data_IF_163642890584
#
_entry.id   IF_163642890584
#
_cell.length_a   1.000
_cell.length_b   1.000
_cell.length_c   1.000
_cell.angle_alpha   90.00
_cell.angle_beta   90.00
_cell.angle_gamma   90.00
#
_symmetry.space_group_name_H-M   'P 1'
#
loop_
_entity.id
_entity.type
_entity.pdbx_description
1 polymer ?
#
# COMPACT_ATOMS: atom_id res chain seq x y z
N UNK A 1 -35.23 -42.91 -74.18
CA UNK A 1 -36.56 -42.99 -73.37
C UNK A 1 -36.22 -42.00 -72.54
N UNK A 2 -37.62 -40.86 -72.39
CA UNK A 2 -37.50 -39.90 -71.92
C UNK A 2 -38.53 -40.32 -70.15
N UNK A 3 -38.00 -39.23 -70.10
CA UNK A 3 -39.04 -39.04 -68.70
C UNK A 3 -37.87 -39.35 -67.22
N UNK A 4 -38.22 -38.79 -66.09
CA UNK A 4 -38.57 -36.87 -65.72
C UNK A 4 -38.27 -36.95 -64.33
N UNK A 5 -38.07 -35.98 -63.91
CA UNK A 5 -38.04 -36.09 -62.56
C UNK A 5 -39.29 -35.34 -61.96
N UNK A 6 -40.08 -35.38 -60.84
CA UNK A 6 -39.39 -34.45 -59.46
C UNK A 6 -39.57 -35.18 -57.95
N UNK A 7 -38.81 -34.46 -57.13
CA UNK A 7 -39.15 -33.94 -55.68
C UNK A 7 -39.98 -34.63 -54.87
N UNK A 8 -38.99 -34.74 -53.75
CA UNK A 8 -39.99 -34.80 -52.16
C UNK A 8 -39.10 -34.74 -51.40
N UNK A 9 -38.66 -33.94 -50.15
CA UNK A 9 -37.46 -33.36 -49.62
C UNK A 9 -37.88 -34.36 -47.99
N UNK A 10 -36.40 -34.92 -47.03
CA UNK A 10 -36.99 -34.99 -45.59
C UNK A 10 -35.48 -34.66 -45.21
N UNK A 11 -35.72 -33.78 -44.10
CA UNK A 11 -34.87 -32.90 -43.43
C UNK A 11 -34.07 -33.48 -42.09
N UNK A 12 -33.11 -34.46 -41.83
CA UNK A 12 -32.75 -34.76 -40.45
C UNK A 12 -31.49 -34.33 -40.24
N UNK A 13 -30.99 -33.10 -39.90
CA UNK A 13 -29.57 -32.45 -39.65
C UNK A 13 -29.95 -33.64 -38.01
N UNK A 14 -28.40 -33.89 -37.81
CA UNK A 14 -27.90 -34.36 -36.66
C UNK A 14 -26.62 -33.58 -36.27
N UNK A 15 -26.87 -32.59 -35.63
CA UNK A 15 -26.02 -32.05 -34.61
C UNK A 15 -25.12 -32.67 -33.90
N UNK A 16 -24.06 -33.03 -34.44
CA UNK A 16 -22.78 -33.78 -32.83
C UNK A 16 -22.66 -32.75 -32.48
N UNK A 17 -23.31 -32.23 -31.13
CA UNK A 17 -23.02 -31.02 -30.53
C UNK A 17 -21.53 -32.08 -29.14
N UNK A 18 -20.39 -31.61 -29.65
CA UNK A 18 -19.60 -31.74 -28.82
C UNK A 18 -19.68 -31.09 -27.30
N UNK A 19 -20.09 -31.44 -26.81
CA UNK A 19 -19.97 -31.43 -25.35
C UNK A 19 -18.62 -30.85 -24.58
N UNK A 20 -18.28 -29.49 -25.28
CA UNK A 20 -17.48 -28.89 -24.52
C UNK A 20 -18.01 -28.44 -22.98
N UNK A 21 -17.72 -28.95 -21.96
CA UNK A 21 -17.99 -28.23 -20.83
C UNK A 21 -16.98 -27.59 -20.38
N UNK A 22 -17.71 -26.42 -20.73
CA UNK A 22 -17.08 -24.84 -20.41
C UNK A 22 -17.23 -24.60 -19.31
N UNK A 23 -15.89 -24.68 -18.26
CA UNK A 23 -16.21 -24.37 -16.76
C UNK A 23 -16.75 -22.75 -17.12
N UNK A 24 -18.22 -22.69 -16.15
CA UNK A 24 -18.64 -21.18 -16.38
C UNK A 24 -17.58 -19.95 -15.46
N UNK A 25 -17.10 -19.72 -17.11
CA UNK A 25 -16.43 -18.87 -16.29
C UNK A 25 -17.58 -17.68 -15.89
N UNK A 26 -18.07 -17.59 -14.49
CA UNK A 26 -18.77 -16.54 -14.01
C UNK A 26 -17.72 -15.56 -13.74
N UNK A 27 -18.21 -14.69 -14.52
CA UNK A 27 -17.71 -13.39 -14.80
C UNK A 27 -18.58 -12.77 -13.83
N UNK A 28 -17.90 -12.79 -12.90
CA UNK A 28 -18.08 -11.35 -11.42
C UNK A 28 -17.83 -10.06 -11.55
N UNK A 29 -18.57 -9.40 -12.52
CA UNK A 29 -18.23 -7.52 -12.55
C UNK A 29 -19.00 -7.35 -10.65
N UNK A 30 -18.43 -7.91 -10.03
CA UNK A 30 -17.98 -7.21 -8.74
C UNK A 30 -16.55 -6.02 -9.55
N UNK A 31 -17.02 -4.91 -9.20
CA UNK A 31 -15.87 -3.65 -9.38
C UNK A 31 -15.06 -4.22 -8.49
N UNK A 32 -13.75 -4.63 -7.98
CA UNK A 32 -13.26 -4.77 -6.70
C UNK A 32 -13.12 -3.58 -6.41
N UNK A 33 -13.21 -2.82 -5.35
CA UNK A 33 -13.34 -2.01 -4.37
C UNK A 33 -11.90 -1.12 -4.37
N UNK A 34 -11.56 -0.41 -5.39
CA UNK A 34 -10.43 -0.08 -5.61
C UNK A 34 -10.28 1.71 -5.32
N UNK A 35 -9.49 2.41 -4.60
CA UNK A 35 -8.83 3.53 -4.07
C UNK A 35 -8.10 4.55 -5.06
N UNK A 36 -8.30 5.25 -5.57
CA UNK A 36 -7.47 5.69 -6.41
C UNK A 36 -6.16 7.17 -5.54
N UNK A 37 -5.26 6.84 -6.18
CA UNK A 37 -4.05 8.25 -5.60
C UNK A 37 -3.37 8.23 -6.52
N UNK A 38 -2.97 9.85 -6.61
CA UNK A 38 -1.84 10.45 -6.99
C UNK A 38 -0.25 10.51 -6.74
N UNK A 39 0.47 9.72 -7.52
CA UNK A 39 1.40 9.05 -6.84
C UNK A 39 2.59 10.12 -7.63
N UNK A 40 3.45 10.61 -6.39
CA UNK A 40 4.49 11.85 -7.45
C UNK A 40 4.01 12.92 -8.09
N UNK A 41 2.83 13.22 -7.75
CA UNK A 41 1.90 14.57 -8.78
C UNK A 41 1.39 14.42 -9.79
N UNK A 42 1.87 12.75 -10.91
CA UNK A 42 1.76 12.78 -11.87
C UNK A 42 0.92 11.23 -12.78
N UNK A 43 1.47 10.26 -11.58
CA UNK A 43 1.19 9.03 -11.84
C UNK A 43 -0.70 9.01 -11.29
N UNK A 44 -1.49 9.00 -11.41
CA UNK A 44 -2.97 8.22 -11.27
C UNK A 44 -3.15 6.50 -10.78
N UNK A 45 -2.63 5.94 -9.63
CA UNK A 45 -2.48 4.71 -9.50
C UNK A 45 -4.23 4.31 -8.72
N UNK A 46 -4.85 3.38 -8.99
CA UNK A 46 -5.80 2.63 -8.48
C UNK A 46 -5.31 1.34 -7.49
N UNK A 47 -5.70 1.14 -6.30
CA UNK A 47 -5.08 0.36 -5.18
C UNK A 47 -6.57 -0.43 -4.71
N UNK A 48 -6.14 -1.97 -5.20
CA UNK A 48 -7.31 -2.56 -4.53
C UNK A 48 -6.68 -4.15 -4.01
N UNK A 49 -7.62 -5.08 -3.34
CA UNK A 49 -7.29 -6.11 -3.42
C UNK A 49 -8.66 -7.14 -3.94
N UNK A 50 -7.70 -8.03 -4.33
CA UNK A 50 -8.42 -9.49 -5.04
C UNK A 50 -8.15 -10.82 -4.78
N UNK A 51 -8.88 -11.60 -4.67
CA UNK A 51 -8.45 -12.95 -3.94
C UNK A 51 -7.22 -13.36 -4.21
N UNK A 52 -6.03 -12.77 -5.49
CA UNK A 52 -4.62 -13.20 -5.18
C UNK A 52 -4.09 -12.40 -4.50
N UNK A 53 -4.68 -11.37 -3.98
CA UNK A 53 -3.91 -10.54 -2.99
C UNK A 53 -4.01 -8.69 -3.39
N UNK A 54 -3.29 -8.02 -2.81
CA UNK A 54 -3.11 -6.51 -3.39
C UNK A 54 -2.63 -6.17 -4.26
N UNK A 55 -3.27 -5.18 -4.84
CA UNK A 55 -2.70 -5.05 -6.38
C UNK A 55 -2.63 -3.95 -6.43
N UNK A 56 -1.75 -2.33 -7.93
CA UNK A 56 -1.56 -1.46 -7.88
C UNK A 56 -1.95 -1.69 -9.48
N UNK A 57 -2.97 -0.67 -10.05
CA UNK A 57 -3.32 -0.71 -11.55
C UNK A 57 -2.55 1.03 -11.81
N UNK A 58 -2.03 0.95 -12.61
CA UNK A 58 -0.85 2.23 -12.92
C UNK A 58 -1.17 2.07 -14.44
N UNK A 59 -0.74 3.06 -15.11
CA UNK A 59 -0.76 3.52 -16.49
C UNK A 59 0.49 3.82 -16.78
N UNK A 60 0.92 3.18 -17.94
CA UNK A 60 2.22 3.62 -18.71
C UNK A 60 2.30 5.39 -18.46
N UNK A 61 3.14 6.68 -18.73
CA UNK A 61 3.16 7.34 -19.19
C UNK A 61 3.21 7.87 -20.38
N UNK A 62 2.73 8.84 -21.02
CA UNK A 62 3.19 9.22 -22.70
C UNK A 62 4.62 9.04 -23.34
N UNK A 63 4.44 8.03 -24.35
CA UNK A 63 5.95 7.70 -24.78
C UNK A 63 6.75 6.74 -24.24
N UNK A 64 6.02 6.01 -23.04
CA UNK A 64 6.65 5.27 -22.21
C UNK A 64 6.55 3.59 -22.81
N UNK A 65 7.69 2.70 -22.71
CA UNK A 65 7.56 1.74 -23.20
C UNK A 65 7.54 0.61 -22.06
N UNK A 66 7.12 -0.60 -22.59
CA UNK A 66 7.22 -1.48 -21.34
C UNK A 66 8.49 -1.66 -20.41
N UNK A 67 9.70 -1.49 -20.76
CA UNK A 67 10.67 -1.33 -20.21
C UNK A 67 11.34 -0.22 -19.10
N UNK A 68 11.03 0.87 -19.69
CA UNK A 68 11.10 2.38 -19.25
C UNK A 68 9.75 2.04 -18.15
N UNK A 69 8.89 1.81 -17.77
CA UNK A 69 7.71 1.58 -17.04
C UNK A 69 8.11 0.19 -15.88
N UNK A 70 8.94 -0.70 -16.49
CA UNK A 70 9.80 -1.41 -15.53
C UNK A 70 10.65 -1.13 -14.62
N UNK A 71 11.38 -0.16 -15.32
CA UNK A 71 12.15 0.11 -13.98
C UNK A 71 12.22 1.26 -13.30
N UNK A 72 10.33 1.84 -13.90
CA UNK A 72 10.09 3.06 -12.49
C UNK A 72 9.24 2.18 -12.07
N UNK A 73 8.90 1.57 -12.38
CA UNK A 73 7.76 0.98 -10.85
C UNK A 73 7.79 -0.44 -10.31
N UNK A 74 8.71 -1.32 -10.54
CA UNK A 74 8.67 -3.06 -10.36
C UNK A 74 10.43 -3.15 -10.09
N UNK A 75 10.21 -3.99 -8.60
CA UNK A 75 11.40 -3.77 -7.58
C UNK A 75 12.85 -4.54 -8.47
N UNK A 76 12.69 -4.96 -9.65
CA UNK A 76 13.96 -5.77 -10.16
C UNK A 76 14.63 -4.97 -11.13
N UNK A 77 14.24 -3.56 -11.11
CA UNK A 77 14.79 -2.38 -12.12
C UNK A 77 14.53 -2.77 -13.22
N UNK A 78 13.45 -3.70 -13.85
CA UNK A 78 13.13 -4.04 -14.86
C UNK A 78 13.61 -5.29 -15.96
N UNK A 79 14.18 -5.76 -15.15
CA UNK A 79 14.60 -7.31 -15.56
C UNK A 79 13.26 -8.35 -16.78
N UNK A 80 12.37 -8.05 -15.71
CA UNK A 80 11.34 -8.60 -15.98
C UNK A 80 10.39 -7.78 -16.88
N UNK A 81 10.82 -6.86 -17.35
CA UNK A 81 10.37 -5.94 -18.29
C UNK A 81 8.76 -6.86 -19.22
N UNK A 82 9.37 -8.02 -19.61
CA UNK A 82 8.12 -8.61 -21.07
C UNK A 82 7.00 -8.88 -19.87
N UNK A 83 7.43 -9.61 -18.58
CA UNK A 83 5.99 -9.35 -17.55
C UNK A 83 4.76 -8.59 -17.91
N UNK A 84 5.18 -7.09 -18.38
CA UNK A 84 4.20 -5.97 -18.08
C UNK A 84 3.47 -6.59 -19.68
N UNK A 85 3.21 -7.26 -20.66
CA UNK A 85 2.96 -7.56 -21.60
C UNK A 85 1.67 -8.88 -20.63
N UNK A 86 1.91 -9.61 -19.85
CA UNK A 86 1.39 -10.61 -19.20
C UNK A 86 0.36 -10.02 -18.46
N UNK A 87 0.91 -9.28 -17.41
CA UNK A 87 0.25 -8.04 -16.37
C UNK A 87 -1.20 -7.55 -17.28
N UNK A 88 -0.51 -6.56 -18.30
CA UNK A 88 -1.50 -5.91 -19.17
C UNK A 88 -2.68 -6.67 -20.17
N UNK A 89 -2.10 -8.10 -19.85
CA UNK A 89 -3.28 -8.92 -21.18
C UNK A 89 -3.96 -8.25 -22.13
N UNK A 90 -2.93 -7.69 -22.94
CA UNK A 90 -2.94 -6.60 -24.29
C UNK A 90 -1.68 -7.33 -25.32
N UNK A 91 -2.28 -7.46 -26.20
CA UNK A 91 -1.48 -7.78 -27.76
C UNK A 91 -0.19 -6.84 -27.45
N UNK A 92 -0.87 -4.98 -27.40
CA UNK A 92 0.18 -4.25 -27.42
C UNK A 92 -0.26 -3.31 -26.35
N UNK A 93 1.08 -3.10 -25.69
CA UNK A 93 1.30 -1.58 -24.96
C UNK A 93 1.14 -0.50 -25.19
N UNK A 94 -0.45 -0.20 -24.56
CA UNK A 94 -0.96 1.62 -24.74
C UNK A 94 -0.77 2.30 -23.30
N UNK A 95 -0.61 3.82 -23.62
CA UNK A 95 -0.33 4.94 -22.87
C UNK A 95 -1.79 4.74 -21.51
N UNK A 96 -2.96 4.54 -22.61
CA UNK A 96 -4.53 5.30 -21.98
C UNK A 96 -4.59 3.43 -21.00
N UNK A 97 -4.00 2.39 -20.94
CA UNK A 97 -4.32 1.40 -20.64
C UNK A 97 -3.69 0.89 -19.03
N UNK A 98 -5.06 0.74 -18.13
CA UNK A 98 -3.78 0.34 -16.63
C UNK A 98 -3.58 -0.93 -16.86
N UNK A 99 -2.31 -1.23 -16.39
CA UNK A 99 -1.64 -2.66 -16.28
C UNK A 99 -1.98 -3.02 -14.37
N UNK A 100 -2.50 -3.93 -14.15
CA UNK A 100 -2.25 -4.44 -12.81
C UNK A 100 -1.62 -5.08 -12.43
N UNK A 101 -0.48 -5.08 -11.45
CA UNK A 101 0.61 -5.11 -10.89
C UNK A 101 -0.05 -5.54 -9.64
N UNK A 102 0.48 -6.81 -9.13
CA UNK A 102 0.73 -7.46 -7.69
C UNK A 102 1.51 -6.51 -7.23
N UNK A 103 1.04 -6.55 -5.51
CA UNK A 103 1.86 -5.17 -4.62
C UNK A 103 3.20 -5.52 -4.37
N UNK A 104 3.83 -6.99 -4.44
CA UNK A 104 5.28 -7.69 -4.26
C UNK A 104 6.08 -7.14 -5.29
N UNK A 105 4.96 -7.12 -6.86
CA UNK A 105 6.40 -6.77 -7.80
C UNK A 105 6.83 -4.83 -7.72
N UNK A 106 6.15 -4.52 -7.13
CA UNK A 106 6.30 -2.83 -7.39
C UNK A 106 7.63 -2.63 -6.45
N UNK A 107 8.30 -1.42 -6.58
CA UNK A 107 9.56 -0.59 -5.95
C UNK A 107 8.43 -0.40 -4.09
N UNK A 108 9.64 -0.36 -3.08
CA UNK A 108 9.16 0.10 -1.90
C UNK A 108 8.46 1.16 -1.87
N UNK A 109 8.90 2.32 -2.30
CA UNK A 109 7.69 3.66 -2.37
C UNK A 109 6.70 3.58 -2.68
N UNK A 110 6.34 3.04 -3.78
CA UNK A 110 5.02 2.73 -4.25
C UNK A 110 4.00 1.47 -3.49
N UNK A 111 4.64 0.48 -2.89
CA UNK A 111 4.27 -0.39 -2.28
C UNK A 111 3.80 0.31 -0.91
N UNK A 112 4.44 1.30 -0.55
CA UNK A 112 3.91 2.81 1.09
C UNK A 112 2.81 3.11 0.34
N UNK A 113 2.62 3.55 -0.46
CA UNK A 113 1.78 4.51 -0.90
C UNK A 113 0.81 4.19 -1.40
N UNK A 114 0.91 2.92 -1.68
CA UNK A 114 -0.70 2.36 -1.73
C UNK A 114 -0.91 1.41 -0.01
N UNK A 115 -0.30 1.38 0.26
CA UNK A 115 -0.77 0.58 1.92
C UNK A 115 -1.26 2.17 2.92
N UNK A 116 -0.90 2.78 2.69
CA UNK A 116 -0.95 4.81 3.14
C UNK A 116 -2.37 4.58 2.31
N UNK A 117 -2.71 4.56 1.52
CA UNK A 117 -4.18 4.99 0.69
C UNK A 117 -5.00 4.07 1.12
N UNK A 118 -4.91 2.62 0.47
CA UNK A 118 -5.49 1.45 1.33
C UNK A 118 -6.19 1.28 3.24
N UNK A 119 -5.19 1.34 3.52
CA UNK A 119 -5.43 1.24 5.20
C UNK A 119 -5.07 2.91 5.97
N UNK A 120 -6.32 3.89 5.26
CA UNK A 120 -6.33 5.08 5.76
C UNK A 120 -6.43 5.50 7.76
N UNK A 121 -6.73 4.38 7.74
CA UNK A 121 -7.23 4.21 9.43
C UNK A 121 -6.11 4.16 10.05
N UNK A 122 -4.57 3.73 9.48
CA UNK A 122 -3.82 2.89 9.97
C UNK A 122 -2.77 4.58 10.37
N UNK A 123 -2.35 4.06 12.32
CA UNK A 123 -1.99 5.58 12.63
C UNK A 123 -0.54 5.46 12.84
N UNK A 124 0.52 6.36 12.34
CA UNK A 124 1.70 6.33 13.72
C UNK A 124 1.86 6.16 14.67
N UNK A 125 2.31 5.40 15.62
CA UNK A 125 2.55 5.21 16.87
C UNK A 125 3.52 5.32 17.79
N UNK A 126 3.83 5.27 18.99
CA UNK A 126 4.96 5.30 19.85
C UNK A 126 4.94 4.19 19.05
N UNK A 127 6.23 3.62 18.88
CA UNK A 127 7.26 2.38 18.70
C UNK A 127 6.43 1.75 17.24
N UNK A 128 5.56 1.41 16.88
CA UNK A 128 4.08 1.21 15.79
C UNK A 128 3.52 1.49 15.31
N UNK A 129 3.25 1.01 14.38
CA UNK A 129 2.39 1.01 13.06
C UNK A 129 1.35 0.65 13.97
N UNK A 130 -0.17 1.30 14.34
CA UNK A 130 -1.49 0.90 15.31
C UNK A 130 -2.24 0.88 13.22
N UNK A 131 -2.33 -0.38 13.19
CA UNK A 131 -3.34 -0.64 12.03
C UNK A 131 -4.95 -1.24 12.41
N UNK A 132 -5.93 -0.77 11.62
CA UNK A 132 -6.87 -0.93 12.18
C UNK A 132 -7.87 -1.97 11.25
N UNK A 133 -7.89 -3.05 11.63
CA UNK A 133 -8.89 -3.72 10.45
C UNK A 133 -10.39 -3.09 9.82
N UNK A 134 -10.53 -2.56 8.64
CA UNK A 134 -11.02 -1.67 8.18
C UNK A 134 -12.39 -2.58 7.39
N UNK A 135 -11.85 -3.71 6.41
CA UNK A 135 -12.22 -4.30 5.57
C UNK A 135 -12.14 -5.82 5.73
N UNK A 136 -13.18 -6.58 5.64
CA UNK A 136 -13.74 -8.40 5.73
C UNK A 136 -12.36 -9.18 5.26
N UNK A 137 -12.13 -8.37 4.20
CA UNK A 137 -10.99 -9.57 2.82
C UNK A 137 -9.82 -9.21 4.01
N UNK A 138 -9.50 -8.33 4.90
CA UNK A 138 -8.02 -8.72 5.82
C UNK A 138 -7.63 -9.63 6.73
N UNK A 139 -6.84 -10.43 6.46
CA UNK A 139 -6.05 -11.59 7.34
C UNK A 139 -4.84 -11.21 7.92
N UNK A 140 -4.40 -11.63 8.91
CA UNK A 140 -3.28 -11.55 9.48
C UNK A 140 -2.02 -12.00 7.99
N UNK A 141 -2.15 -13.34 7.08
CA UNK A 141 -1.04 -13.56 6.40
C UNK A 141 -0.85 -12.55 5.29
N UNK A 142 -2.04 -11.92 5.24
CA UNK A 142 -1.86 -10.63 3.98
C UNK A 142 -1.42 -9.27 4.66
N UNK A 143 -1.34 -9.14 5.78
CA UNK A 143 -0.95 -7.41 6.44
C UNK A 143 0.73 -8.12 6.87
N UNK A 144 1.12 -8.93 7.24
CA UNK A 144 2.45 -9.60 7.19
C UNK A 144 3.49 -9.31 5.94
N UNK A 145 2.48 -9.68 5.02
CA UNK A 145 2.94 -10.03 3.53
C UNK A 145 3.43 -8.82 3.28
N UNK A 146 2.14 -7.67 3.11
CA UNK A 146 2.15 -6.46 3.18
C UNK A 146 3.19 -5.25 3.46
N UNK A 147 3.45 -5.61 5.00
CA UNK A 147 3.98 -4.62 5.89
C UNK A 147 5.30 -5.03 6.34
N UNK A 148 5.65 -6.81 6.98
CA UNK A 148 6.53 -6.93 7.89
C UNK A 148 7.72 -7.79 7.00
N UNK A 149 8.85 -7.07 7.78
CA UNK A 149 10.10 -8.39 7.78
C UNK A 149 9.73 -9.67 6.87
N UNK A 150 10.95 -10.24 6.03
CA UNK A 150 10.36 -11.53 6.10
C UNK A 150 10.80 -12.65 6.96
N UNK A 151 11.91 -12.03 7.76
CA UNK A 151 12.44 -12.38 9.50
C UNK A 151 10.96 -12.72 10.42
N UNK A 152 10.14 -11.81 10.10
CA UNK A 152 8.90 -12.01 11.26
C UNK A 152 8.24 -13.19 10.90
N UNK A 153 8.01 -13.85 12.11
CA UNK A 153 6.77 -15.04 11.69
C UNK A 153 5.26 -14.21 11.78
N UNK A 154 4.94 -15.44 11.36
CA UNK A 154 3.15 -15.61 11.60
C UNK A 154 2.94 -15.58 12.94
N UNK A 155 3.44 -16.86 13.79
CA UNK A 155 3.06 -16.97 14.89
C UNK A 155 3.57 -15.73 16.12
N UNK A 156 4.98 -15.38 15.81
CA UNK A 156 5.73 -14.02 16.49
C UNK A 156 4.46 -12.67 16.35
N UNK A 157 3.68 -12.51 15.28
CA UNK A 157 3.08 -11.23 14.98
C UNK A 157 1.69 -11.84 15.65
N UNK A 158 0.97 -12.61 15.72
CA UNK A 158 0.06 -13.72 16.57
C UNK A 158 -0.19 -13.56 17.81
N UNK A 159 1.20 -13.50 18.31
CA UNK A 159 1.69 -13.76 19.90
C UNK A 159 1.56 -12.55 20.31
N UNK A 160 2.19 -11.21 19.65
CA UNK A 160 2.22 -9.71 20.00
C UNK A 160 1.25 -9.17 20.28
N UNK A 161 0.04 -9.40 19.12
CA UNK A 161 -1.35 -8.40 18.87
C UNK A 161 -2.43 -9.71 19.75
N UNK A 162 -1.47 -10.97 20.68
CA UNK A 162 -2.86 -11.30 21.66
C UNK A 162 -3.76 -12.00 20.63
N UNK A 163 -3.85 -12.69 19.54
CA UNK A 163 -4.81 -12.91 18.48
C UNK A 163 -4.71 -14.45 18.96
N UNK A 164 -6.23 -15.27 18.81
CA UNK A 164 -6.75 -16.18 19.48
C UNK A 164 -6.39 -17.10 18.30
N UNK A 165 -5.48 -17.81 18.13
CA UNK A 165 -5.52 -19.05 17.19
C UNK A 165 -6.96 -19.71 16.04
N UNK A 166 -8.02 -19.97 17.54
CA UNK A 166 -8.78 -20.34 16.97
C UNK A 166 -9.91 -19.38 16.24
N UNK A 167 -9.77 -17.80 15.84
CA UNK A 167 -10.44 -16.86 15.40
C UNK A 167 -9.18 -16.61 14.30
N UNK A 168 -9.60 -17.42 13.09
CA UNK A 168 -8.58 -17.24 11.79
C UNK A 168 -8.75 -15.99 10.91
N UNK A 169 -10.19 -15.26 11.20
CA UNK A 169 -10.21 -14.31 10.78
C UNK A 169 -10.19 -13.02 11.54
N UNK A 170 -9.44 -11.88 10.96
CA UNK A 170 -9.78 -10.74 11.75
C UNK A 170 -11.12 -9.85 12.03
N UNK A 171 -11.28 -9.00 12.80
CA UNK A 171 -12.66 -8.65 13.10
C UNK A 171 -12.46 -6.90 12.72
N UNK A 172 -13.86 -6.38 12.10
CA UNK A 172 -13.61 -4.90 11.64
C UNK A 172 -13.56 -4.60 13.35
N UNK A 173 -12.77 -3.46 13.27
CA UNK A 173 -12.58 -2.92 13.92
C UNK A 173 -11.31 -3.18 14.80
N UNK A 174 -11.02 -4.31 14.70
CA UNK A 174 -9.68 -4.79 15.53
C UNK A 174 -8.35 -4.02 15.50
N UNK A 175 -8.14 -3.61 16.59
CA UNK A 175 -6.74 -2.80 16.91
C UNK A 175 -5.46 -4.10 16.45
N UNK A 176 -4.55 -3.68 15.49
CA UNK A 176 -3.07 -4.52 15.52
C UNK A 176 -1.58 -3.70 15.60
N UNK A 177 -1.06 -4.13 16.09
CA UNK A 177 0.41 -3.19 16.45
C UNK A 177 1.00 -4.20 15.70
N UNK A 178 1.65 -3.27 14.73
CA UNK A 178 2.98 -3.76 14.14
C UNK A 178 4.34 -3.06 14.58
N UNK A 179 5.22 -3.31 15.56
CA UNK A 179 6.72 -2.73 15.85
C UNK A 179 7.32 -2.06 14.93
N UNK A 180 7.58 -0.86 14.51
CA UNK A 180 8.63 -0.18 13.77
C UNK A 180 9.78 -0.94 13.11
N UNK A 181 10.47 -2.03 14.19
CA UNK A 181 11.76 -2.67 13.77
C UNK A 181 10.70 -4.19 12.67
N UNK A 182 9.58 -4.08 12.97
CA UNK A 182 9.21 -5.51 12.01
C UNK A 182 8.73 -4.81 10.55
N UNK A 183 8.61 -3.48 10.46
CA UNK A 183 8.10 -3.08 8.98
C UNK A 183 9.10 -2.90 8.36
N UNK A 184 8.97 -3.33 6.98
CA UNK A 184 9.74 -3.43 5.84
C UNK A 184 10.31 -1.99 5.69
N UNK A 185 11.68 -1.30 5.73
CA UNK A 185 12.37 -0.16 5.48
C UNK A 185 11.64 0.15 4.29
N UNK A 186 11.97 -0.22 3.34
CA UNK A 186 11.65 -0.26 2.08
C UNK A 186 10.24 0.85 1.84
N UNK A 187 9.05 0.41 2.45
CA UNK A 187 7.75 1.01 2.69
C UNK A 187 7.68 2.47 2.91
N UNK A 188 8.71 3.37 3.54
CA UNK A 188 8.44 4.76 3.61
C UNK A 188 7.28 5.11 4.61
N UNK A 189 6.70 3.68 5.74
CA UNK A 189 5.79 3.77 6.30
C UNK A 189 6.21 5.22 7.69
N UNK A 190 7.22 4.40 7.94
CA UNK A 190 7.99 5.38 9.23
C UNK A 190 8.19 6.77 9.14
N UNK A 191 7.65 7.63 10.00
CA UNK A 191 8.24 8.91 9.67
C UNK A 191 9.25 8.83 10.73
N UNK A 192 10.63 8.93 9.75
CA UNK A 192 11.91 9.03 10.02
C UNK A 192 12.21 10.86 9.94
N UNK A 193 12.41 11.25 10.96
CA UNK A 193 13.26 12.74 11.29
C UNK A 193 14.61 12.28 10.94
N UNK A 194 15.13 13.54 10.84
CA UNK A 194 16.83 13.54 10.84
C UNK A 194 17.44 14.22 11.61
N UNK A 195 18.63 13.67 11.84
CA UNK A 195 19.28 14.65 13.42
C UNK A 195 19.91 15.98 12.30
N UNK A 196 20.03 17.09 13.26
CA UNK A 196 21.01 18.18 12.83
C UNK A 196 22.21 17.50 12.88
N UNK A 197 23.29 17.88 11.97
CA UNK A 197 22.98 19.42 10.84
C UNK A 197 21.84 18.90 9.37
N UNK A 198 20.98 17.50 9.60
CA UNK A 198 20.25 16.66 8.58
C UNK A 198 19.01 17.84 8.85
N UNK A 199 18.29 17.62 7.37
CA UNK A 199 16.89 18.08 7.55
C UNK A 199 16.04 17.29 6.46
N UNK A 200 14.64 17.37 6.92
CA UNK A 200 14.12 16.66 5.95
C UNK A 200 13.88 17.75 4.32
N UNK A 201 13.91 16.97 3.45
CA UNK A 201 13.62 17.68 2.57
C UNK A 201 12.84 16.62 1.71
N UNK A 202 12.00 17.08 0.36
CA UNK A 202 11.38 16.41 -0.80
C UNK A 202 11.31 16.71 -2.01
N UNK A 203 11.73 16.38 -2.99
CA UNK A 203 11.92 16.32 -4.14
C UNK A 203 10.51 17.02 -4.72
N UNK A 204 10.59 16.94 -6.10
CA UNK A 204 9.83 17.35 -7.15
C UNK A 204 8.94 16.18 -7.57
N UNK A 205 8.92 15.03 -6.88
CA UNK A 205 8.35 14.10 -6.68
C UNK A 205 7.75 13.33 -5.86
N UNK A 206 7.90 14.36 -4.49
CA UNK A 206 7.42 14.00 -3.38
C UNK A 206 8.00 12.46 -2.29
N UNK A 207 9.50 12.22 -2.95
CA UNK A 207 10.10 11.26 -2.67
C UNK A 207 10.83 12.24 -1.10
N UNK A 208 10.94 11.41 0.04
CA UNK A 208 11.35 12.12 1.18
C UNK A 208 12.97 11.82 1.04
N UNK A 209 14.18 13.23 1.26
CA UNK A 209 15.47 12.34 1.56
C UNK A 209 16.05 13.45 2.55
N UNK A 210 17.13 13.38 3.31
CA UNK A 210 17.60 13.74 4.21
C UNK A 210 18.52 14.89 3.30
N UNK A 211 18.20 16.26 3.33
CA UNK A 211 18.73 17.47 3.16
C UNK A 211 20.12 17.74 3.80
N UNK A 212 21.25 17.93 3.17
CA UNK A 212 22.18 18.73 3.61
C UNK A 212 23.02 19.74 3.02
N UNK A 213 23.29 21.01 3.46
CA UNK A 213 23.90 22.26 3.31
C UNK A 213 25.36 21.85 3.17
N UNK A 214 26.17 22.04 2.20
CA UNK A 214 27.37 21.61 2.40
C UNK A 214 28.19 23.27 3.15
N UNK A 215 28.73 22.86 4.05
CA UNK A 215 29.53 24.21 4.67
C UNK A 215 30.84 24.64 3.96
N UNK A 216 31.29 25.92 4.27
CA UNK A 216 32.36 26.30 3.50
C UNK A 216 33.83 25.45 3.62
N UNK A 217 34.40 24.69 2.60
CA UNK A 217 35.37 24.08 2.67
C UNK A 217 35.48 22.52 2.90
N UNK A 218 34.07 22.25 2.83
CA UNK A 218 33.73 20.64 2.83
C UNK A 218 33.99 20.18 1.29
N UNK A 219 33.79 18.90 1.51
CA UNK A 219 34.13 18.18 -0.14
C UNK A 219 32.53 17.02 0.03
N UNK A 220 32.03 16.35 -0.57
CA UNK A 220 30.92 15.41 -0.70
C UNK A 220 31.47 14.22 -0.04
N UNK A 221 32.50 14.17 -0.42
CA UNK A 221 33.44 13.10 0.40
C UNK A 221 33.85 13.01 1.70
N UNK A 222 34.34 13.74 2.30
CA UNK A 222 34.38 13.96 3.36
C UNK A 222 33.29 14.48 4.41
N UNK A 223 32.43 15.37 3.79
CA UNK A 223 31.56 15.92 4.61
C UNK A 223 30.13 15.48 4.61
N UNK A 224 29.43 14.69 3.86
CA UNK A 224 28.75 13.79 3.29
C UNK A 224 28.53 12.39 3.55
N UNK A 225 29.53 11.87 2.42
CA UNK A 225 29.83 10.37 2.40
C UNK A 225 30.14 9.69 3.84
N UNK A 226 31.30 10.16 4.24
CA UNK A 226 32.00 9.50 4.88
C UNK A 226 31.25 9.81 6.95
N UNK A 227 30.80 10.93 6.07
CA UNK A 227 30.12 11.63 7.96
C UNK A 227 28.48 10.95 7.84
N UNK A 228 27.58 10.87 7.03
CA UNK A 228 25.85 10.56 7.06
C UNK A 228 26.10 9.17 6.39
N UNK A 229 26.55 8.87 5.71
CA UNK A 229 26.42 7.20 4.89
C UNK A 229 26.81 6.41 5.89
N UNK A 230 26.49 5.21 5.12
CA UNK A 230 26.99 4.08 5.98
C UNK A 230 28.66 3.89 5.28
N UNK A 231 29.92 3.34 6.84
CA UNK A 231 30.52 3.21 6.38
C UNK A 231 31.20 2.26 5.21
N UNK A 232 32.00 2.01 4.49
CA UNK A 232 32.12 0.93 3.62
C UNK A 232 33.66 1.12 3.32
N UNK A 233 34.56 0.16 2.25
CA UNK A 233 35.69 0.71 1.56
C UNK A 233 35.50 2.23 0.93
N UNK A 234 37.00 2.19 0.62
CA UNK A 234 37.03 3.58 -0.42
C UNK A 234 36.75 3.41 -1.54
N UNK A 235 36.49 1.82 -2.07
CA UNK A 235 35.69 2.12 -3.54
C UNK A 235 34.26 2.46 -3.29
N UNK A 236 33.63 1.45 -2.23
CA UNK A 236 32.14 2.07 -1.60
C UNK A 236 32.21 3.30 -1.68
N UNK A 237 32.95 4.46 -0.63
CA UNK A 237 32.77 5.47 -0.50
C UNK A 237 32.75 6.25 -1.89
N UNK A 238 33.75 5.89 -2.61
CA UNK A 238 34.05 6.65 -4.44
C UNK A 238 32.36 6.08 -4.93
N UNK A 239 32.22 5.10 -4.58
CA UNK A 239 30.68 4.87 -6.25
C UNK A 239 29.82 5.55 -5.13
N UNK A 240 29.45 5.54 -3.78
CA UNK A 240 28.32 6.17 -3.10
C UNK A 240 28.68 7.90 -3.69
N UNK A 241 29.73 8.25 -3.49
CA UNK A 241 29.99 9.29 -3.98
C UNK A 241 29.36 9.66 -5.29
N UNK A 242 29.62 9.30 -6.34
CA UNK A 242 28.96 9.29 -7.77
C UNK A 242 27.85 9.30 -8.00
N UNK A 243 27.02 8.24 -7.14
CA UNK A 243 25.74 7.90 -7.37
C UNK A 243 25.09 9.12 -6.71
N UNK A 244 25.57 9.74 -5.86
CA UNK A 244 24.87 10.97 -4.76
C UNK A 244 25.09 12.50 -6.02
N UNK A 245 26.45 12.24 -6.81
CA UNK A 245 26.15 13.43 -7.84
C UNK A 245 25.14 12.92 -8.88
N UNK A 246 24.98 12.21 -9.20
CA UNK A 246 24.27 11.61 -10.33
C UNK A 246 22.68 11.80 -9.33
N UNK A 247 22.38 11.09 -8.78
CA UNK A 247 20.77 11.70 -7.92
C UNK A 247 20.90 13.14 -8.23
N UNK A 248 21.68 13.65 -7.55
CA UNK A 248 21.18 15.24 -7.37
C UNK A 248 21.73 16.22 -8.41
N UNK A 249 21.94 15.82 -10.21
CA UNK A 249 21.69 16.11 -11.00
C UNK A 249 23.30 17.19 -10.58
N UNK A 250 24.18 16.63 -10.48
CA UNK A 250 25.64 17.80 -10.33
C UNK A 250 26.45 16.84 -11.51
N UNK A 251 27.20 17.91 -12.10
CA UNK A 251 28.03 17.59 -12.81
C UNK A 251 29.34 17.23 -12.68
N UNK A 252 30.06 17.66 -11.42
CA UNK A 252 31.40 17.05 -10.51
C UNK A 252 30.96 17.49 -9.13
N UNK A 253 31.68 16.48 -8.27
CA UNK A 253 32.23 16.78 -6.89
C UNK A 253 32.75 18.01 -5.95
N UNK A 254 33.57 18.77 -7.69
CA UNK A 254 34.59 19.55 -7.16
C UNK A 254 33.97 21.09 -7.68
N UNK A 255 32.94 20.69 -7.94
CA UNK A 255 32.14 22.30 -8.66
C UNK A 255 30.99 22.55 -7.30
N UNK A 256 30.93 21.97 -6.91
CA UNK A 256 29.78 21.99 -5.52
C UNK A 256 30.62 23.13 -4.54
N UNK A 257 29.19 23.95 -4.81
CA UNK A 257 29.64 25.19 -3.44
C UNK A 257 28.86 25.14 -2.03
N UNK A 258 30.00 26.22 -1.45
CA UNK A 258 28.75 26.19 0.18
C UNK A 258 27.43 26.50 0.06
N UNK A 259 27.04 26.03 1.00
CA UNK A 259 25.63 26.09 0.86
C UNK A 259 24.54 24.95 -0.03
N UNK A 260 25.04 24.79 -0.76
CA UNK A 260 24.54 23.92 -1.79
C UNK A 260 24.13 22.50 -1.01
N UNK A 261 22.31 22.47 -1.57
CA UNK A 261 21.58 21.50 -1.07
C UNK A 261 22.43 20.17 -1.64
N UNK A 262 22.86 19.01 -0.85
CA UNK A 262 22.96 17.82 -1.25
C UNK A 262 21.54 17.06 -0.91
N UNK A 263 20.91 15.99 -1.16
CA UNK A 263 20.23 15.17 -1.25
C UNK A 263 20.50 13.70 -0.57
N UNK A 264 19.93 12.76 -0.06
CA UNK A 264 21.03 12.03 0.78
C UNK A 264 19.53 10.77 0.93
N UNK A 265 19.29 9.76 0.03
CA UNK A 265 18.37 8.89 0.00
C UNK A 265 18.08 8.70 1.88
N UNK A 266 17.18 8.18 2.52
CA UNK A 266 17.08 7.95 3.71
C UNK A 266 17.47 6.47 4.04
N UNK A 267 17.49 5.70 3.11
CA UNK A 267 17.96 4.80 3.25
C UNK A 267 19.45 4.46 3.04
N UNK A 268 19.94 5.29 2.78
CA UNK A 268 21.99 5.66 3.00
C UNK A 268 22.34 5.60 3.97
N UNK A 269 21.30 6.86 4.85
CA UNK A 269 21.96 7.40 6.14
C UNK A 269 22.24 5.97 7.28
N UNK A 270 23.07 6.47 8.05
CA UNK A 270 23.76 5.44 8.86
C UNK A 270 22.59 5.61 9.88
N UNK A 271 22.35 4.63 10.87
CA UNK A 271 20.91 4.41 11.79
C UNK A 271 21.07 5.77 12.79
N UNK A 272 22.97 6.24 13.20
CA UNK A 272 22.94 7.21 14.27
C UNK A 272 22.36 9.00 13.85
N UNK A 273 22.61 8.82 12.79
CA UNK A 273 21.29 10.15 11.58
C UNK A 273 19.98 10.01 11.54
N UNK A 274 19.81 8.88 11.87
CA UNK A 274 18.10 8.93 11.85
C UNK A 274 17.75 9.22 13.24
N UNK A 275 16.58 10.26 13.38
CA UNK A 275 16.31 10.59 14.56
C UNK A 275 14.77 10.18 14.34
N UNK A 276 14.44 8.96 15.55
CA UNK A 276 12.92 8.65 16.01
C UNK A 276 12.52 10.18 16.57
N UNK A 277 11.29 10.61 15.73
CA UNK A 277 10.43 11.23 15.82
C UNK A 277 10.20 11.06 17.90
N UNK A 278 10.73 11.70 18.31
CA UNK A 278 10.51 11.52 20.01
C UNK A 278 9.52 10.77 21.18
N UNK A 279 8.55 11.57 20.48
CA UNK A 279 7.06 10.85 20.21
C UNK A 279 6.46 10.07 20.02
N UNK A 280 7.52 9.11 18.89
CA UNK A 280 6.87 7.79 17.99
C UNK A 280 7.67 6.39 18.51
N UNK A 281 9.09 6.92 19.28
CA UNK A 281 9.93 5.71 19.81
C UNK A 281 10.03 5.12 20.91
N UNK A 282 9.22 5.09 22.19
CA UNK A 282 9.07 4.35 23.16
C UNK A 282 8.08 2.57 22.46
N UNK A 283 9.41 1.68 23.21
CA UNK A 283 9.09 0.78 22.45
C UNK A 283 7.33 -0.05 23.09
N UNK A 284 6.20 -0.33 21.91
CA UNK A 284 4.72 -0.01 22.79
C UNK A 284 4.73 -1.08 23.43
N UNK A 285 3.95 -0.88 24.36
CA UNK A 285 3.32 -2.18 25.72
C UNK A 285 2.90 -3.34 24.66
N UNK A 286 3.41 -4.28 24.65
CA UNK A 286 1.68 -5.44 24.25
C UNK A 286 0.54 -4.60 24.25
N UNK A 287 -0.12 -4.88 22.66
CA UNK A 287 -1.63 -4.41 22.79
C UNK A 287 -2.37 -5.27 24.37
N UNK A 288 -2.94 -3.96 25.12
CA UNK A 288 -3.74 -4.54 26.15
C UNK A 288 -4.99 -5.55 25.52
N UNK A 289 -5.66 -6.54 26.29
CA UNK A 289 -6.96 -7.27 25.30
C UNK A 289 -8.10 -5.85 25.53
N UNK A 290 -8.50 -6.23 23.92
CA UNK A 290 -9.78 -5.19 24.24
C UNK A 290 -10.86 -5.90 24.72
N UNK A 291 -11.13 -5.80 25.95
CA UNK A 291 -12.54 -6.05 26.26
C UNK A 291 -13.58 -6.15 25.32
N UNK A 292 -14.14 -7.07 25.25
CA UNK A 292 -15.41 -7.51 24.00
C UNK A 292 -16.48 -6.44 24.86
N UNK A 293 -16.59 -4.91 24.46
CA UNK A 293 -17.43 -4.44 24.90
C UNK A 293 -18.81 -4.79 24.89
N UNK A 294 -19.33 -5.88 23.64
CA UNK A 294 -20.31 -6.42 23.57
C UNK A 294 -20.70 -7.51 24.53
N UNK A 295 -19.46 -7.56 24.84
CA UNK A 295 -19.90 -9.00 26.41
C UNK A 295 -20.36 -8.23 27.31
N UNK A 296 -20.10 -7.23 27.59
CA UNK A 296 -20.44 -6.23 29.01
C UNK A 296 -22.11 -5.65 29.21
N UNK A 297 -22.70 -6.12 27.84
CA UNK A 297 -24.35 -5.81 27.47
C UNK A 297 -25.08 -6.89 27.50
N UNK A 298 -24.63 -8.25 27.87
CA UNK A 298 -25.42 -8.79 28.19
C UNK A 298 -25.74 -9.78 29.62
N UNK A 299 -25.13 -9.14 30.88
CA UNK A 299 -25.06 -8.96 31.94
C UNK A 299 -25.85 -7.96 32.78
N UNK A 300 -26.88 -7.30 32.18
CA UNK A 300 -27.84 -6.77 33.18
C UNK A 300 -29.04 -6.48 32.28
N UNK A 301 -29.82 -7.83 32.31
CA UNK A 301 -31.21 -8.05 31.86
C UNK A 301 -31.83 -6.47 32.61
N UNK A 302 -32.61 -5.64 32.07
CA UNK A 302 -33.16 -4.29 33.15
C UNK A 302 -34.45 -5.05 33.02
N UNK A 303 -35.37 -6.16 32.29
CA UNK A 303 -36.16 -6.72 31.82
C UNK A 303 -36.83 -7.67 33.17
N UNK A 304 -36.04 -7.98 34.26
CA UNK A 304 -36.70 -9.44 34.62
C UNK A 304 -37.04 -8.68 36.46
N UNK A 305 -37.28 -7.48 36.68
CA UNK A 305 -37.65 -6.88 37.74
C UNK A 305 -37.90 -5.64 37.97
N UNK A 306 -40.20 -6.52 37.08
CA UNK A 306 -41.30 -5.32 37.99
C UNK A 306 -42.44 -6.16 37.00
N UNK A 307 -43.03 -7.16 37.56
CA UNK A 307 -43.93 -7.50 37.73
C UNK A 307 -44.95 -6.93 38.65
N UNK A 308 -45.52 -6.13 38.70
CA UNK A 308 -46.48 -5.25 39.12
C UNK A 308 -47.08 -3.64 39.19
N UNK A 309 -48.32 -3.90 38.54
CA UNK A 309 -49.15 -2.45 38.46
C UNK A 309 -48.74 -1.20 37.82
N UNK A 310 -49.99 -1.59 36.81
CA UNK A 310 -51.10 -0.93 36.33
C UNK A 310 -50.79 0.53 35.04
N UNK A 311 -50.88 0.42 34.02
CA UNK A 311 -51.42 1.52 33.16
C UNK A 311 -51.36 2.71 33.93
N UNK A 312 -51.10 3.52 32.66
CA UNK A 312 -51.38 4.97 31.58
C UNK A 312 -50.50 5.61 31.11
N UNK A 313 -51.03 6.19 29.67
CA UNK A 313 -50.55 7.27 29.18
C UNK A 313 -49.05 7.95 28.54
N UNK A 314 -48.67 8.21 27.53
CA UNK A 314 -48.76 9.01 26.63
C UNK A 314 -48.80 8.57 25.10
N UNK A 315 -49.28 8.64 24.01
CA UNK A 315 -49.50 10.00 23.22
C UNK A 315 -48.60 10.52 22.91
N UNK A 316 -48.02 10.26 21.39
CA UNK A 316 -47.18 11.14 20.49
C UNK A 316 -47.90 12.68 20.49
N UNK A 317 -46.75 13.77 19.96
CA UNK A 317 -47.00 14.14 18.53
C UNK A 317 -45.96 14.32 17.38
N UNK A 318 -46.45 14.24 16.54
CA UNK A 318 -46.13 14.16 14.94
C UNK A 318 -45.72 16.12 14.84
N UNK A 319 -45.08 16.44 14.33
CA UNK A 319 -44.59 18.12 13.99
C UNK A 319 -43.76 18.55 12.66
N UNK A 320 -44.96 18.45 11.50
CA UNK A 320 -44.78 18.47 10.43
C UNK A 320 -43.98 19.97 10.29
N UNK A 321 -43.39 20.95 9.44
CA UNK A 321 -42.63 21.69 9.54
C UNK A 321 -42.94 22.27 7.47
N UNK A 322 -43.94 22.86 7.34
CA UNK A 322 -44.13 23.84 5.80
C UNK A 322 -43.05 25.24 5.95
N UNK A 323 -43.08 25.68 5.21
CA UNK A 323 -42.22 26.73 4.48
C UNK A 323 -42.29 26.79 3.33
N UNK A 324 -43.28 28.09 2.80
CA UNK A 324 -43.36 28.86 1.47
C UNK A 324 -42.47 30.05 1.05
N UNK A 325 -42.55 30.83 0.13
CA UNK A 325 -41.59 32.07 0.02
C UNK A 325 -42.65 32.58 -0.26
N UNK A 326 -42.56 34.28 0.04
CA UNK A 326 -42.08 35.27 -0.65
C UNK A 326 -42.87 36.72 0.19
N UNK A 327 -41.41 37.61 0.16
CA UNK A 327 -41.78 38.65 0.89
C UNK A 327 -40.08 39.48 0.15
#
# INVERSE_FOLDING_TARGET
MRFLFPQVALLVGLLVGVLAVGKPKVAFCRSLPVVSLVYQQQDMIRAGWSPEGLFAQIRPRFGEGEYRMAVRVMQDGGRQFPRIRELSGAAKFHSHQYVTFPLELLIGPLQGSVLKTLFSEDLVESGALRHQVVYRWETLPLLKAAFLKKSVTLTQTARYNRLRFEERALRQGQVLYFPWNWIRDDLELRPLSVKYPLYLTVDSLGVRYAGYRLEPGESLYSGVVRRFVREGSHEETTRIANDLIALNGFADARTLNPGQEIRIPLAWLREDFLHPVPSIHRFPRPPQPVEDVSRKLTKEDPCLNLLYVSSELCQSPIHSILTSPRG
#
